data_IF_540027931078
#
_entry.id   IF_540027931078
#
_cell.length_a   1.000
_cell.length_b   1.000
_cell.length_c   1.000
_cell.angle_alpha   90.00
_cell.angle_beta   90.00
_cell.angle_gamma   90.00
#
_symmetry.space_group_name_H-M   'P 1'
#
loop_
_entity.id
_entity.type
_entity.pdbx_description
1 polymer ?
#
# COMPACT_ATOMS: atom_id res chain seq x y z
N UNK A 1 -3.77 -17.53 -1.08
CA UNK A 1 -3.00 -16.32 -0.04
C UNK A 1 -1.89 -15.93 -1.11
N UNK A 2 -2.43 -14.55 -1.83
CA UNK A 2 -1.47 -14.10 -2.75
C UNK A 2 -0.13 -13.66 -2.02
N UNK A 3 0.73 -13.82 -2.94
CA UNK A 3 2.32 -13.43 -2.48
C UNK A 3 2.28 -11.91 -2.83
N UNK A 4 2.81 -11.02 -1.73
CA UNK A 4 2.65 -9.83 -1.66
C UNK A 4 4.44 -9.39 -2.15
N UNK A 5 4.35 -8.85 -3.16
CA UNK A 5 5.73 -7.83 -3.36
C UNK A 5 5.71 -6.69 -3.09
N UNK A 6 6.35 -5.97 -2.32
CA UNK A 6 6.85 -4.28 -2.09
C UNK A 6 7.97 -3.97 -3.27
N UNK A 7 7.25 -2.77 -4.24
CA UNK A 7 8.38 -2.29 -4.77
C UNK A 7 9.42 -0.74 -3.91
N UNK A 8 9.99 -0.86 -4.73
CA UNK A 8 11.51 0.16 -3.60
C UNK A 8 10.58 1.44 -3.52
N UNK A 9 9.79 2.13 -4.45
CA UNK A 9 8.99 3.02 -4.92
C UNK A 9 8.45 3.29 -3.29
N UNK A 10 6.88 1.98 -3.33
CA UNK A 10 6.92 1.83 -2.30
C UNK A 10 7.42 1.97 -0.73
N UNK A 11 8.40 1.47 -0.47
CA UNK A 11 9.62 1.25 0.68
C UNK A 11 9.87 2.91 0.64
N UNK A 12 10.28 3.27 -0.08
CA UNK A 12 10.67 5.20 -0.26
C UNK A 12 9.42 6.10 0.44
N UNK A 13 7.96 5.39 -0.06
CA UNK A 13 7.27 6.16 0.64
C UNK A 13 6.83 6.32 1.98
N UNK A 14 6.68 5.10 2.23
CA UNK A 14 6.30 4.01 3.48
C UNK A 14 7.68 4.69 4.55
N UNK A 15 8.90 4.93 4.08
CA UNK A 15 9.59 5.74 5.10
C UNK A 15 9.62 7.14 5.15
N UNK A 16 8.50 7.96 4.63
CA UNK A 16 8.28 9.33 5.28
C UNK A 16 7.62 8.91 6.19
N UNK A 17 6.82 7.78 6.65
CA UNK A 17 5.88 8.15 7.76
C UNK A 17 6.90 7.60 9.13
N UNK A 18 7.22 6.72 8.71
CA UNK A 18 8.44 6.14 9.60
C UNK A 18 9.08 6.33 9.85
N UNK A 19 10.35 7.07 11.07
CA UNK A 19 11.32 6.95 11.25
C UNK A 19 11.77 5.44 12.23
N UNK A 20 12.66 5.00 11.76
CA UNK A 20 12.98 4.04 12.93
C UNK A 20 14.01 2.70 12.07
N UNK A 21 14.42 1.94 12.52
CA UNK A 21 15.26 0.60 12.11
C UNK A 21 14.85 -0.28 11.45
N UNK A 22 12.57 -0.48 11.65
CA UNK A 22 12.59 -1.42 10.88
C UNK A 22 12.55 -1.50 9.47
N UNK A 23 12.58 -3.53 8.77
CA UNK A 23 12.83 -3.42 7.38
C UNK A 23 11.02 -2.97 7.11
N UNK A 24 10.86 -1.91 6.11
CA UNK A 24 9.57 -1.47 6.35
C UNK A 24 8.64 -2.20 4.55
N UNK A 25 10.08 -3.22 3.67
CA UNK A 25 9.11 -4.12 2.92
C UNK A 25 8.99 -5.24 3.63
N UNK A 26 8.82 -5.73 4.57
CA UNK A 26 7.95 -6.65 5.42
C UNK A 26 7.17 -6.04 6.09
N UNK A 27 7.14 -5.03 7.07
CA UNK A 27 6.11 -3.70 7.32
C UNK A 27 4.96 -4.12 6.46
N UNK A 28 5.23 -3.58 5.37
CA UNK A 28 4.24 -3.35 4.44
C UNK A 28 3.28 -4.74 3.67
N UNK A 29 4.22 -5.89 3.70
CA UNK A 29 3.71 -6.65 2.93
C UNK A 29 2.99 -7.57 3.74
N UNK A 30 3.28 -7.33 5.43
CA UNK A 30 2.57 -7.78 6.64
C UNK A 30 1.20 -7.58 6.58
N UNK A 31 1.34 -6.06 6.23
CA UNK A 31 -0.28 -4.96 6.61
C UNK A 31 -0.60 -5.48 5.56
N UNK A 32 -0.69 -5.05 3.96
CA UNK A 32 -1.32 -5.64 3.36
C UNK A 32 -1.66 -7.08 2.91
N UNK A 33 -0.97 -7.80 3.67
CA UNK A 33 -1.41 -9.26 3.66
C UNK A 33 -2.91 -9.28 4.73
N UNK A 34 -2.80 -8.91 5.89
CA UNK A 34 -3.67 -8.63 6.97
C UNK A 34 -4.93 -8.36 6.38
N UNK A 35 -4.81 -6.85 5.91
CA UNK A 35 -6.16 -5.84 5.18
C UNK A 35 -6.99 -6.75 4.13
N UNK A 36 -6.14 -7.66 3.36
CA UNK A 36 -7.20 -8.48 2.47
C UNK A 36 -7.39 -9.51 2.65
N UNK A 37 -6.99 -10.19 4.11
CA UNK A 37 -7.62 -11.27 4.89
C UNK A 37 -8.82 -10.88 4.95
N UNK A 38 -8.65 -9.69 5.83
CA UNK A 38 -10.06 -8.99 6.47
C UNK A 38 -10.93 -8.06 5.44
N UNK A 39 -10.61 -8.45 3.94
CA UNK A 39 -11.31 -7.75 3.25
C UNK A 39 -11.26 -6.47 2.96
N UNK A 40 -10.35 -5.84 3.51
CA UNK A 40 -10.21 -3.79 3.12
C UNK A 40 -9.71 -3.78 1.70
N UNK A 41 -10.15 -4.40 1.03
CA UNK A 41 -10.04 -4.21 -0.44
C UNK A 41 -11.52 -3.50 -1.13
N UNK A 42 -10.64 -1.76 -2.07
CA UNK A 42 -11.55 -1.50 -2.60
C UNK A 42 -10.49 -1.19 -4.39
N UNK A 43 -11.85 -1.27 -5.48
CA UNK A 43 -11.61 -0.84 -6.78
C UNK A 43 -10.51 0.62 -7.01
N UNK A 44 -9.51 0.56 -7.42
CA UNK A 44 -9.15 2.10 -7.66
C UNK A 44 -8.81 2.17 -9.33
N UNK A 45 -8.01 3.04 -9.36
CA UNK A 45 -7.98 4.10 -10.87
C UNK A 45 -7.31 2.69 -11.62
N UNK A 46 -7.15 2.73 -13.16
CA UNK A 46 -6.22 1.89 -14.03
C UNK A 46 -6.48 0.40 -13.19
N UNK A 47 -7.45 0.10 -12.89
CA UNK A 47 -7.32 -1.99 -12.59
C UNK A 47 -6.73 -1.78 -11.19
N UNK A 48 -6.10 -0.64 -10.62
CA UNK A 48 -5.66 -0.62 -9.09
C UNK A 48 -6.45 -1.26 -8.19
N UNK A 49 -5.57 -2.19 -7.13
CA UNK A 49 -6.46 -2.50 -5.65
C UNK A 49 -5.96 -1.49 -4.79
N UNK A 50 -7.30 -0.53 -4.29
CA UNK A 50 -6.91 -0.04 -2.78
C UNK A 50 -6.76 -0.43 -1.66
N UNK A 51 -6.08 -0.91 -0.73
CA UNK A 51 -6.13 -1.62 0.54
C UNK A 51 -5.54 -0.87 1.40
N UNK A 52 -7.03 -0.95 2.14
CA UNK A 52 -6.61 -0.14 3.59
C UNK A 52 -6.25 -0.85 5.24
N UNK A 53 -5.16 -0.05 5.45
CA UNK A 53 -4.60 -0.64 6.63
C UNK A 53 -5.74 -1.04 7.94
N UNK A 54 -5.67 -1.64 8.06
CA UNK A 54 -6.94 -2.11 9.68
C UNK A 54 -6.53 -1.45 10.69
N UNK A 55 -5.22 -1.00 11.31
CA UNK A 55 -4.60 -0.36 12.57
C UNK A 55 -5.18 1.09 11.84
N UNK A 56 -4.48 1.54 10.85
CA UNK A 56 -4.22 3.02 10.64
C UNK A 56 -5.56 3.36 9.19
N UNK A 57 -6.11 3.82 9.20
CA UNK A 57 -7.46 3.12 8.12
C UNK A 57 -7.23 4.47 7.04
N UNK A 58 -6.62 5.63 7.50
CA UNK A 58 -5.97 6.71 6.75
C UNK A 58 -5.01 6.07 6.13
N UNK A 59 -4.06 5.23 5.82
CA UNK A 59 -3.45 4.67 5.08
C UNK A 59 -3.82 3.65 3.73
N UNK A 60 -3.13 4.14 2.84
CA UNK A 60 -3.79 3.37 1.50
C UNK A 60 -2.48 2.51 0.91
N UNK A 61 -2.57 1.49 0.63
CA UNK A 61 -1.57 0.90 -0.06
C UNK A 61 -2.61 0.80 -1.83
N UNK A 62 -1.38 0.94 -2.40
CA UNK A 62 -1.82 0.40 -3.82
C UNK A 62 -1.38 -0.41 -4.49
N UNK A 63 -2.05 -1.18 -4.90
CA UNK A 63 -1.64 -2.50 -5.27
C UNK A 63 -1.98 -2.93 -6.60
N UNK A 64 -1.63 -3.65 -7.57
CA UNK A 64 -1.23 -4.09 -8.94
C UNK A 64 -1.36 -5.69 -8.78
N UNK A 65 -2.17 -6.25 -9.80
CA UNK A 65 -2.23 -7.76 -9.54
C UNK A 65 -1.28 -8.28 -11.36
N UNK A 66 -0.58 -8.71 -10.78
CA UNK A 66 0.95 -9.28 -11.49
C UNK A 66 -0.35 -11.10 -11.91
N UNK A 67 -0.95 -10.84 -12.83
CA UNK A 67 -1.93 -12.29 -13.95
C UNK A 67 -0.87 -13.12 -13.24
N UNK A 68 0.00 -13.23 -14.58
CA UNK A 68 1.02 -14.26 -14.46
C UNK A 68 1.40 -15.00 -13.45
N UNK A 69 1.64 -14.38 -11.94
CA UNK A 69 2.77 -14.74 -11.20
C UNK A 69 1.68 -15.18 -9.87
N UNK A 70 0.15 -14.45 -9.91
CA UNK A 70 -0.41 -14.68 -8.82
C UNK A 70 -0.15 -13.28 -7.73
N UNK A 71 0.70 -13.13 -7.85
CA UNK A 71 1.47 -11.74 -7.15
C UNK A 71 0.16 -10.46 -6.82
N UNK A 72 0.22 -10.50 -5.41
CA UNK A 72 0.14 -8.27 -5.48
C UNK A 72 1.38 -7.77 -5.45
N UNK A 73 0.73 -6.72 -5.74
CA UNK A 73 2.70 -5.91 -6.60
C UNK A 73 2.05 -4.36 -5.49
N UNK A 74 2.44 -3.67 -4.33
CA UNK A 74 2.54 -2.83 -3.74
C UNK A 74 3.15 -1.94 -4.72
N UNK A 75 2.66 -1.06 -5.39
CA UNK A 75 3.33 -0.09 -6.17
C UNK A 75 3.62 1.44 -5.75
N UNK A 76 2.80 1.47 -4.46
CA UNK A 76 2.43 2.98 -4.19
C UNK A 76 1.65 3.41 -2.83
N UNK A 77 1.72 4.13 -1.76
CA UNK A 77 0.63 4.71 -1.22
C UNK A 77 0.51 5.80 -0.51
N UNK A 78 -0.21 5.80 -0.40
CA UNK A 78 -0.39 7.66 0.81
C UNK A 78 -1.42 7.48 1.91
N UNK A 79 -1.52 8.32 2.87
CA UNK A 79 -2.30 8.98 3.42
C UNK A 79 -3.33 9.78 3.93
N UNK A 80 -4.50 9.65 3.31
CA UNK A 80 -6.28 10.41 3.56
C UNK A 80 -6.02 10.90 4.99
N UNK A 81 -6.72 12.09 4.58
CA UNK A 81 -6.33 13.50 5.95
C UNK A 81 -5.23 14.71 5.77
N UNK A 82 -5.64 15.65 6.72
CA UNK A 82 -5.03 17.18 6.01
C UNK A 82 -3.54 16.81 7.33
N UNK A 83 -3.22 16.04 8.11
CA UNK A 83 -1.98 15.96 8.57
C UNK A 83 -1.41 14.35 7.60
N UNK A 84 -2.03 14.32 6.49
CA UNK A 84 -0.82 12.75 5.97
C UNK A 84 0.41 13.19 5.83
N UNK A 85 1.05 12.36 6.63
CA UNK A 85 2.77 11.92 6.85
C UNK A 85 3.19 11.94 5.09
N UNK A 86 2.49 11.20 3.99
CA UNK A 86 2.51 10.49 3.00
C UNK A 86 1.68 10.98 1.97
N UNK A 87 0.93 12.17 1.86
CA UNK A 87 0.54 13.06 1.35
C UNK A 87 0.02 12.69 -0.31
N UNK A 88 -1.06 12.18 -0.60
CA UNK A 88 -1.84 11.50 -1.96
C UNK A 88 -1.65 12.44 -3.09
N UNK A 89 -1.41 13.90 -2.74
CA UNK A 89 -0.97 14.99 -4.10
C UNK A 89 -0.03 15.03 -5.09
N UNK A 90 1.15 13.90 -4.10
CA UNK A 90 2.50 13.61 -5.10
C UNK A 90 2.40 12.45 -5.37
N UNK A 91 1.50 11.73 -5.25
CA UNK A 91 1.34 10.34 -6.36
C UNK A 91 0.62 10.32 -7.72
N UNK A 92 1.24 9.57 -8.66
CA UNK A 92 1.06 9.89 -9.64
C UNK A 92 -0.19 9.25 -10.04
N UNK A 93 -0.68 8.02 -9.13
CA UNK A 93 -1.98 7.56 -9.22
C UNK A 93 -3.62 8.60 -8.60
N UNK A 94 -4.19 9.23 -9.97
CA UNK A 94 -4.94 10.17 -10.05
C UNK A 94 -6.40 9.81 -10.44
N UNK A 95 -7.05 9.42 -9.95
CA UNK A 95 -8.56 9.05 -10.41
C UNK A 95 -8.92 9.67 -11.38
#
# INVERSE_FOLDING_TARGET
>A
MALVAVTDHAVERYGQRVRGTLDPRTEIAARVGEAIQAGRVEAGARGAQLVRDIKLPSLVYVCMEDRPRGELIVVTLWEEGEDAAVPRRWTRWRA
#
